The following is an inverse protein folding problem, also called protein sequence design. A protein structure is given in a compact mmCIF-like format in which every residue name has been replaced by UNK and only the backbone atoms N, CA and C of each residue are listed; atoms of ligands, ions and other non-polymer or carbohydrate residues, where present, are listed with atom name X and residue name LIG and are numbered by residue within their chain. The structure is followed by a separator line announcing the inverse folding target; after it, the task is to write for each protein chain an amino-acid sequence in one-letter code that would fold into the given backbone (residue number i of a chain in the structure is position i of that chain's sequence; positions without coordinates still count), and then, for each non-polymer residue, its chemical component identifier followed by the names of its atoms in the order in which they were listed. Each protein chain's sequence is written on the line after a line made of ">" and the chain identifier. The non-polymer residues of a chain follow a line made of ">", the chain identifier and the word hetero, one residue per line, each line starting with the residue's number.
data_IF_255961251476
#
_entry.id   IF_255961251476
#
_cell.length_a   1.000
_cell.length_b   1.000
_cell.length_c   1.000
_cell.angle_alpha   90.00
_cell.angle_beta   90.00
_cell.angle_gamma   90.00
#
_symmetry.space_group_name_H-M   'P 1'
#
loop_
_entity.id
_entity.type
_entity.pdbx_description
1 polymer ?
#
# COMPACT_ATOMS: atom_id res chain seq x y z
N UNK A 1 -11.01 0.04 -17.04
CA UNK A 1 -9.74 0.18 -17.15
C UNK A 1 -8.73 0.02 -15.71
N UNK A 2 -9.54 0.88 -14.44
CA UNK A 2 -9.19 -0.16 -12.95
C UNK A 2 -9.16 -1.16 -12.77
N UNK A 3 -9.45 -2.48 -12.93
CA UNK A 3 -9.72 -3.09 -13.15
C UNK A 3 -8.24 -4.07 -13.57
N UNK A 4 -7.69 -3.88 -14.62
CA UNK A 4 -6.49 -4.40 -15.07
C UNK A 4 -5.42 -3.46 -14.73
N UNK A 5 -5.28 -2.65 -13.75
CA UNK A 5 -4.27 -1.96 -12.74
C UNK A 5 -4.46 -2.70 -11.57
N UNK A 6 -5.27 -3.00 -11.38
CA UNK A 6 -5.42 -3.87 -9.70
C UNK A 6 -5.19 -5.57 -10.29
N UNK A 7 -5.44 -5.89 -11.58
CA UNK A 7 -4.60 -7.31 -11.79
C UNK A 7 -3.67 -7.36 -11.85
N UNK A 8 -2.81 -6.52 -12.31
CA UNK A 8 -1.64 -5.88 -12.49
C UNK A 8 -0.65 -6.14 -11.05
N UNK A 9 -1.13 -5.62 -10.60
CA UNK A 9 -0.71 -4.49 -8.85
C UNK A 9 -0.99 -6.03 -8.06
N UNK A 10 -2.08 -7.14 -8.50
CA UNK A 10 -2.03 -8.25 -7.38
C UNK A 10 -1.15 -9.39 -8.16
N UNK A 11 -1.05 -9.78 -9.21
CA UNK A 11 0.54 -10.27 -9.88
C UNK A 11 1.66 -9.60 -9.32
N UNK A 12 2.10 -8.79 -9.42
CA UNK A 12 3.29 -8.40 -8.81
C UNK A 12 3.26 -8.17 -7.38
N UNK A 13 2.28 -8.12 -6.54
CA UNK A 13 2.14 -8.30 -4.96
C UNK A 13 2.70 -9.99 -4.70
N UNK A 14 1.58 -10.95 -5.68
CA UNK A 14 2.04 -12.74 -5.50
C UNK A 14 3.50 -12.79 -6.07
N UNK A 15 4.27 -11.77 -6.83
CA UNK A 15 5.87 -12.56 -7.27
C UNK A 15 6.54 -11.66 -6.11
N UNK A 16 6.17 -10.43 -5.66
CA UNK A 16 7.08 -10.18 -4.40
C UNK A 16 6.69 -10.61 -3.48
N UNK A 17 6.08 -11.13 -2.64
CA UNK A 17 5.55 -12.35 -1.66
C UNK A 17 6.20 -13.59 -1.52
N UNK A 18 6.40 -14.17 -2.98
CA UNK A 18 7.33 -15.18 -3.12
C UNK A 18 8.96 -15.29 -3.32
N UNK A 19 9.24 -14.37 -3.53
CA UNK A 19 11.03 -13.83 -4.36
C UNK A 19 11.20 -12.91 -3.09
N UNK A 20 11.00 -12.63 -2.15
CA UNK A 20 11.05 -12.22 -0.47
C UNK A 20 11.72 -13.28 -0.21
N UNK A 21 13.21 -13.06 0.62
CA UNK A 21 14.03 -13.79 1.30
C UNK A 21 13.35 -13.82 2.27
N UNK A 22 13.57 -15.62 2.83
CA UNK A 22 13.28 -16.30 3.56
C UNK A 22 13.94 -15.74 4.86
N UNK A 23 13.06 -14.98 5.40
CA UNK A 23 13.33 -13.93 6.99
C UNK A 23 12.30 -14.44 7.92
N UNK A 24 12.18 -14.77 9.06
CA UNK A 24 10.97 -14.94 9.79
C UNK A 24 10.17 -14.12 10.22
N UNK A 25 9.85 -13.09 8.89
CA UNK A 25 8.92 -11.66 9.17
C UNK A 25 7.51 -11.72 8.48
N UNK A 26 7.39 -13.59 8.52
CA UNK A 26 5.99 -13.56 7.63
C UNK A 26 4.57 -12.91 9.08
N UNK A 27 5.15 -11.81 8.96
CA UNK A 27 3.32 -11.25 9.68
C UNK A 27 3.86 -10.02 10.34
N UNK A 28 4.91 -9.07 10.55
CA UNK A 28 5.32 -8.36 10.69
C UNK A 28 6.31 -7.07 9.74
N UNK A 29 5.65 -6.13 9.91
CA UNK A 29 5.79 -5.16 8.88
C UNK A 29 5.49 -4.94 7.43
N UNK A 30 4.38 -6.06 7.40
CA UNK A 30 4.66 -6.27 5.86
C UNK A 30 3.85 -4.91 5.26
N UNK A 31 2.76 -4.56 6.55
CA UNK A 31 1.89 -3.03 5.82
C UNK A 31 3.29 -2.33 5.27
N UNK A 32 3.67 -1.84 6.47
CA UNK A 32 4.72 -1.03 5.98
C UNK A 32 5.85 -0.77 5.16
N UNK A 33 6.42 -2.10 4.95
CA UNK A 33 7.11 -2.67 3.52
C UNK A 33 6.34 -2.79 2.27
N UNK A 34 4.88 -2.83 2.23
CA UNK A 34 4.35 -2.75 0.81
C UNK A 34 3.93 -1.32 0.60
N UNK A 35 3.61 -0.59 1.83
CA UNK A 35 3.06 0.59 1.56
C UNK A 35 4.59 1.67 1.28
N UNK A 36 5.81 1.48 1.49
CA UNK A 36 6.84 1.62 0.87
C UNK A 36 7.37 1.22 -0.45
N UNK A 37 7.27 0.27 -1.01
CA UNK A 37 7.37 -0.50 -2.40
C UNK A 37 6.86 0.39 -3.18
N UNK A 38 5.14 0.75 -2.87
CA UNK A 38 4.20 1.33 -3.66
C UNK A 38 4.34 2.80 -3.89
N UNK A 39 4.80 3.33 -2.74
CA UNK A 39 5.19 4.53 -2.31
C UNK A 39 6.35 5.22 -3.15
N UNK A 40 7.78 4.33 -3.70
CA UNK A 40 8.81 4.48 -4.52
C UNK A 40 8.24 4.40 -5.91
N UNK A 41 7.53 3.17 -5.99
CA UNK A 41 7.10 2.63 -7.58
C UNK A 41 6.18 4.08 -8.16
N UNK A 42 5.23 4.42 -7.30
CA UNK A 42 4.13 5.52 -7.89
C UNK A 42 5.63 6.99 -7.99
N UNK A 43 5.94 7.01 -6.96
CA UNK A 43 7.05 7.92 -7.52
C UNK A 43 8.26 7.82 -8.19
N UNK A 44 8.73 6.40 -8.82
CA UNK A 44 9.42 6.06 -9.99
C UNK A 44 8.73 6.38 -11.24
N UNK A 45 7.48 6.04 -11.25
CA UNK A 45 6.46 6.37 -12.29
C UNK A 45 5.69 7.84 -12.28
N UNK A 46 6.50 8.34 -11.91
CA UNK A 46 5.76 9.88 -11.62
C UNK A 46 4.47 9.87 -11.41
N UNK A 47 3.85 9.10 -10.47
CA UNK A 47 2.65 9.52 -9.58
C UNK A 47 2.66 10.40 -8.65
N UNK A 48 2.20 11.56 -9.16
CA UNK A 48 1.85 12.64 -7.70
C UNK A 48 0.78 12.03 -6.95
N UNK A 49 0.68 12.41 -5.58
CA UNK A 49 -0.34 13.13 -4.79
C UNK A 49 -0.69 11.99 -3.98
N UNK A 50 -0.44 10.28 -3.87
CA UNK A 50 -0.43 9.24 -3.52
C UNK A 50 0.98 9.84 -1.68
N UNK A 51 0.50 9.68 -0.85
CA UNK A 51 1.34 9.73 0.47
C UNK A 51 0.81 8.63 1.68
N UNK A 52 1.81 8.00 2.42
CA UNK A 52 1.94 7.01 3.52
C UNK A 52 0.81 7.34 4.50
N UNK A 53 0.26 6.62 5.00
CA UNK A 53 -0.62 6.95 5.86
C UNK A 53 -0.29 5.95 7.02
N UNK A 54 -0.73 6.36 8.35
CA UNK A 54 -0.56 5.00 9.88
C UNK A 54 -1.73 5.71 10.23
N UNK A 55 -2.13 4.29 11.07
CA UNK A 55 -2.77 4.35 11.91
C UNK A 55 -2.37 3.21 12.98
N UNK A 56 -2.22 3.10 14.20
CA UNK A 56 -1.36 2.71 15.35
C UNK A 56 -3.19 2.21 16.20
N UNK A 57 -3.12 0.72 15.67
CA UNK A 57 -4.31 -0.21 16.78
C UNK A 57 -4.19 0.29 18.30
N UNK A 58 -5.00 -0.70 18.84
CA UNK A 58 -4.99 -0.75 20.36
C UNK A 58 -3.63 -0.94 20.75
N UNK A 59 -2.76 -0.12 21.65
CA UNK A 59 -2.04 -0.61 22.39
C UNK A 59 -2.00 -1.28 23.21
N UNK A 60 -1.24 -2.02 24.54
CA UNK A 60 -1.69 -2.82 25.90
C UNK A 60 -2.17 -1.26 26.63
N UNK A 61 -2.46 -0.21 26.23
CA UNK A 61 -2.34 0.94 27.08
C UNK A 61 -3.98 1.79 26.78
N UNK A 62 -4.82 1.18 25.73
CA UNK A 62 -6.00 1.65 26.24
C UNK A 62 -6.01 3.08 25.07
N UNK A 63 -5.27 3.55 24.51
CA UNK A 63 -6.05 4.53 23.55
C UNK A 63 -7.42 5.19 23.56
N UNK A 64 -8.11 6.07 23.40
CA UNK A 64 -9.27 6.23 23.27
C UNK A 64 -9.68 6.21 21.76
N UNK A 65 -8.66 6.38 20.94
CA UNK A 65 -8.88 6.48 19.25
C UNK A 65 -8.17 5.67 18.80
N UNK A 66 -8.91 4.28 18.52
CA UNK A 66 -7.88 3.39 17.81
C UNK A 66 -7.97 3.51 16.47
N UNK A 67 -6.69 3.65 15.78
CA UNK A 67 -6.51 3.72 14.35
C UNK A 67 -5.77 2.29 13.60
N UNK A 68 -5.91 2.19 12.47
CA UNK A 68 -5.06 1.42 11.30
C UNK A 68 -6.41 0.84 10.52
N UNK A 69 -6.18 -0.48 10.40
CA UNK A 69 -7.44 -1.12 9.97
C UNK A 69 -7.71 -1.99 10.96
N UNK A 70 -9.84 -1.80 10.43
CA UNK A 70 -10.45 -2.71 11.03
C UNK A 70 -10.08 -4.38 10.88
N UNK A 71 -10.48 -5.21 11.21
CA UNK A 71 -10.48 -6.87 10.59
C UNK A 71 -11.62 -7.21 11.04
N UNK A 72 -11.74 -8.18 10.49
CA UNK A 72 -12.93 -9.32 10.54
C UNK A 72 -13.95 -9.47 11.20
N UNK A 73 -12.83 -9.38 12.46
CA UNK A 73 -13.21 -9.66 13.49
C UNK A 73 -14.01 -8.84 14.73
N UNK A 74 -13.51 -7.12 14.00
CA UNK A 74 -13.96 -6.03 14.66
C UNK A 74 -13.17 -5.19 15.53
N UNK A 75 -11.31 -5.87 15.17
CA UNK A 75 -10.81 -5.00 16.19
C UNK A 75 -9.87 -4.41 15.46
N UNK A 76 -9.46 -3.68 15.94
CA UNK A 76 -7.80 -2.68 15.39
C UNK A 76 -6.50 -3.08 14.82
N UNK A 77 -6.13 -2.87 14.14
CA UNK A 77 -4.82 -3.27 14.12
C UNK A 77 -3.99 -1.99 13.19
N UNK A 78 -2.76 -1.81 14.06
CA UNK A 78 -1.98 -1.09 13.44
C UNK A 78 -1.62 -1.49 12.26
N UNK A 79 -1.40 -0.36 11.32
CA UNK A 79 -1.53 -0.44 9.79
C UNK A 79 -1.09 0.69 9.18
N UNK A 80 -0.54 0.50 7.82
CA UNK A 80 0.09 1.37 6.79
C UNK A 80 -0.60 0.63 5.75
N UNK A 81 -0.70 2.08 4.67
CA UNK A 81 -1.63 2.12 3.70
C UNK A 81 -1.20 3.33 2.62
N UNK A 82 -1.18 3.48 1.57
CA UNK A 82 -1.36 5.17 0.76
C UNK A 82 -2.49 5.68 0.58
N UNK A 83 -2.28 6.62 0.57
CA UNK A 83 -4.03 7.63 0.25
C UNK A 83 -3.67 8.85 -0.71
N UNK A 84 -4.69 9.22 -1.59
CA UNK A 84 -4.31 10.02 -2.57
C UNK A 84 -4.83 11.23 -2.07
N UNK A 85 -4.35 12.59 -2.61
CA UNK A 85 -4.80 13.94 -1.95
C UNK A 85 -6.33 13.94 -2.39
N UNK A 86 -6.45 12.96 -3.58
CA UNK A 86 -8.11 13.21 -4.32
C UNK A 86 -9.60 12.39 -3.28
N UNK A 87 -9.18 11.94 -2.11
CA UNK A 87 -9.84 10.60 -1.19
C UNK A 87 -10.08 9.38 -1.27
N UNK A 88 -8.40 9.10 -2.40
CA UNK A 88 -8.15 7.18 -2.11
C UNK A 88 -7.62 6.75 -1.95
N UNK A 89 -7.58 5.37 -1.09
CA UNK A 89 -6.86 4.98 -0.41
C UNK A 89 -6.34 3.74 -1.54
N UNK A 90 -5.02 3.01 -1.38
CA UNK A 90 -4.39 1.86 -1.81
C UNK A 90 -4.03 1.43 -0.87
N UNK A 91 -4.46 -0.30 -0.95
CA UNK A 91 -3.92 -1.28 0.27
C UNK A 91 -3.68 -2.51 -0.48
N UNK A 92 -2.11 -2.96 -0.53
CA UNK A 92 -2.05 -4.57 -0.59
C UNK A 92 -1.98 -5.74 0.20
N UNK A 93 -2.02 -5.40 1.34
CA UNK A 93 -2.07 -6.49 2.40
C UNK A 93 -3.12 -6.37 3.37
N UNK A 94 -4.73 -6.25 2.74
CA UNK A 94 -5.71 -6.04 3.91
C UNK A 94 -6.28 -7.13 3.72
N UNK A 95 -5.61 -8.47 3.12
CA UNK A 95 -6.10 -9.78 3.41
C UNK A 95 -5.32 -10.57 4.74
N UNK A 96 -4.81 -9.71 5.21
CA UNK A 96 -3.82 -9.87 6.69
C UNK A 96 -4.90 -9.79 8.08
N UNK A 97 -5.82 -8.82 7.91
CA UNK A 97 -6.88 -8.48 8.35
C UNK A 97 -8.30 -9.29 7.57
N UNK A 98 -8.23 -10.24 6.80
CA UNK A 98 -9.16 -10.81 6.60
C UNK A 98 -10.36 -10.63 5.47
N UNK A 99 -9.90 -9.24 5.11
CA UNK A 99 -10.40 -8.34 3.67
C UNK A 99 -9.96 -9.20 2.59
N UNK A 100 -10.23 -8.37 1.25
CA UNK A 100 -9.38 -8.42 -0.42
C UNK A 100 -8.27 -7.89 -0.04
N UNK A 101 -7.77 -8.96 -1.10
CA UNK A 101 -6.33 -9.05 -1.44
C UNK A 101 -5.61 -7.49 -1.35
N UNK A 102 -5.96 -6.71 -2.54
CA UNK A 102 -6.38 -5.00 -2.93
C UNK A 102 -7.49 -4.72 -2.47
N UNK A 103 -6.86 -3.65 -1.97
CA UNK A 103 -8.48 -2.66 -1.59
C UNK A 103 -7.90 -1.26 -1.85
N UNK A 104 -8.98 -0.63 -3.16
CA UNK A 104 -8.73 0.39 -3.74
C UNK A 104 -10.07 1.15 -3.16
N UNK A 105 -10.02 2.38 -2.29
CA UNK A 105 -11.17 2.77 -2.04
C UNK A 105 -11.21 3.99 -1.36
N UNK A 106 -12.48 4.57 -0.89
CA UNK A 106 -12.43 6.02 -0.38
C UNK A 106 -11.46 6.39 0.77
N UNK A 107 -10.83 7.60 1.02
CA UNK A 107 -10.33 7.82 2.37
C UNK A 107 -11.34 8.15 3.32
N UNK A 108 -12.73 7.91 3.13
CA UNK A 108 -13.89 7.68 4.06
C UNK A 108 -14.60 6.09 4.52
N UNK A 109 -13.41 5.21 4.06
CA UNK A 109 -13.47 4.29 4.09
C UNK A 109 -13.83 3.62 5.57
N UNK A 110 -14.87 3.12 6.17
CA UNK A 110 -14.59 3.33 7.87
C UNK A 110 -13.76 1.91 8.62
N UNK A 111 -13.09 0.78 7.68
CA UNK A 111 -12.07 0.20 8.06
C UNK A 111 -11.03 0.70 8.26
N UNK A 112 -10.50 2.03 7.86
CA UNK A 112 -9.53 2.58 8.11
C UNK A 112 -9.47 3.98 8.51
N UNK A 113 -8.62 3.86 9.78
CA UNK A 113 -8.47 5.59 10.74
C UNK A 113 -6.81 5.52 10.67
N UNK A 114 -6.57 6.86 9.95
CA UNK A 114 -4.91 7.47 10.68
C UNK A 114 -5.29 7.93 11.47
N UNK A 115 -4.32 7.76 12.68
CA UNK A 115 -4.43 8.39 13.84
C UNK A 115 -3.28 8.73 13.99
N UNK A 116 -2.10 8.55 13.55
CA UNK A 116 -1.02 9.36 13.51
C UNK A 116 -0.53 10.11 12.30
N UNK A 117 0.42 11.54 12.57
CA UNK A 117 0.02 13.16 11.36
C UNK A 117 0.68 12.02 10.27
N UNK A 118 0.86 12.36 8.76
CA UNK A 118 1.81 12.15 8.12
C UNK A 118 2.74 12.05 7.81
N UNK A 119 3.79 12.72 8.52
CA UNK A 119 5.26 13.00 8.94
C UNK A 119 5.21 11.83 9.45
N UNK A 120 4.58 11.77 10.24
CA UNK A 120 4.83 10.02 11.08
C UNK A 120 5.07 8.72 10.40
N UNK A 121 3.80 8.76 8.99
CA UNK A 121 4.19 7.50 8.70
C UNK A 121 5.01 7.85 7.46
N UNK A 122 5.48 9.02 7.05
CA UNK A 122 6.50 9.07 6.55
C UNK A 122 8.09 8.65 6.91
N UNK A 123 8.00 9.24 7.93
CA UNK A 123 9.53 8.91 8.84
C UNK A 123 9.52 7.23 9.17
N UNK A 124 8.76 6.86 9.47
CA UNK A 124 8.29 5.39 9.50
C UNK A 124 8.82 4.22 7.67
N UNK A 125 8.07 4.72 7.08
CA UNK A 125 8.34 4.86 5.61
C UNK A 125 9.55 4.84 5.06
N UNK A 126 10.38 6.19 5.50
CA UNK A 126 12.34 6.34 5.25
C UNK A 126 12.80 5.05 6.43
N UNK A 127 12.53 4.80 7.19
CA UNK A 127 13.14 3.93 7.95
C UNK A 127 13.44 2.44 7.14
N UNK A 128 12.10 1.89 6.78
CA UNK A 128 12.40 0.89 6.01
C UNK A 128 13.26 0.42 4.69
N UNK A 129 13.92 0.60 4.96
CA UNK A 129 14.96 0.32 3.66
C UNK A 129 14.40 -0.60 2.74
N UNK A 130 14.10 -1.85 3.06
CA UNK A 130 13.69 -2.60 2.07
C UNK A 130 12.55 -3.01 1.39
N UNK A 131 11.52 -2.36 1.68
CA UNK A 131 10.78 -1.92 -0.13
C UNK A 131 11.29 -0.92 -1.00
N UNK A 132 12.37 0.28 -0.63
CA UNK A 132 12.68 0.67 -1.79
C UNK A 132 13.84 -0.05 -2.12
N UNK A 133 14.64 -0.75 -1.67
CA UNK A 133 15.58 -1.79 -2.12
C UNK A 133 15.16 -2.54 -2.85
N UNK A 134 14.09 -3.41 -2.87
CA UNK A 134 12.99 -4.10 -3.32
C UNK A 134 12.97 -3.66 -4.92
N UNK A 135 12.20 -2.24 -4.84
CA UNK A 135 11.93 -1.78 -6.11
C UNK A 135 13.06 -1.56 -7.04
N UNK A 136 14.07 -1.47 -6.55
CA UNK A 136 15.81 -1.29 -7.48
C UNK A 136 16.24 -2.56 -7.18
N UNK A 137 16.46 -3.33 -7.15
CA UNK A 137 16.91 -4.78 -7.32
C UNK A 137 15.56 -5.24 -8.36
N UNK A 138 14.21 -4.85 -8.52
CA UNK A 138 13.49 -5.25 -9.85
C UNK A 138 13.40 -4.28 -11.52
N UNK A 139 13.98 -3.26 -10.75
CA UNK A 139 14.25 -2.17 -12.04
C UNK A 139 15.35 -2.79 -12.43
N UNK A 140 16.38 -3.14 -11.65
CA UNK A 140 17.90 -3.71 -12.47
C UNK A 140 18.30 -4.96 -13.42
N UNK A 141 16.60 -6.01 -12.53
CA UNK A 141 16.44 -7.76 -12.55
C UNK A 141 15.73 -7.59 -13.94
N UNK A 142 16.07 -8.22 -14.83
CA UNK A 142 15.68 -8.59 -16.50
C UNK A 142 14.24 -9.46 -16.52
N UNK A 143 14.42 -10.50 -15.41
CA UNK A 143 12.93 -11.37 -15.27
C UNK A 143 12.01 -10.25 -14.43
N UNK A 144 12.17 -10.00 -13.34
CA UNK A 144 11.18 -8.87 -13.28
C UNK A 144 10.59 -7.72 -13.15
N UNK A 145 11.23 -7.25 -14.63
CA UNK A 145 11.18 -5.97 -15.46
C UNK A 145 9.97 -6.76 -16.72
N UNK A 146 9.82 -7.56 -17.01
CA UNK A 146 8.61 -8.50 -17.25
C UNK A 146 7.23 -8.58 -16.62
N UNK A 147 7.59 -8.08 -15.64
CA UNK A 147 6.30 -8.08 -14.66
C UNK A 147 6.29 -6.70 -14.40
N UNK A 148 6.74 -6.01 -14.03
CA UNK A 148 7.10 -4.36 -13.48
C UNK A 148 6.87 -3.25 -14.78
N UNK A 149 7.24 -3.76 -15.99
CA UNK A 149 7.53 -2.56 -16.86
C UNK A 149 5.86 -2.82 -17.64
N UNK A 150 4.58 -3.41 -17.52
CA UNK A 150 3.86 -3.41 -17.65
C UNK A 150 2.94 -2.45 -16.66
N UNK A 151 3.24 -2.58 -15.73
CA UNK A 151 2.43 -1.29 -14.83
C UNK A 151 2.92 -0.41 -15.05
N UNK A 152 4.44 0.28 -14.96
CA UNK A 152 5.08 1.21 -15.12
C UNK A 152 4.14 2.20 -16.36
N UNK A 153 3.70 1.16 -17.30
CA UNK A 153 3.16 1.63 -18.35
C UNK A 153 1.89 2.56 -18.03
N UNK A 154 1.18 1.12 -17.69
CA UNK A 154 -0.08 1.82 -16.55
C UNK A 154 -0.46 2.91 -15.91
N UNK A 155 0.89 3.06 -15.07
CA UNK A 155 0.94 4.05 -13.94
C UNK A 155 1.53 5.44 -14.51
N UNK A 156 1.73 5.66 -16.27
CA UNK A 156 2.36 6.75 -16.81
C UNK A 156 1.53 7.99 -16.81
N UNK A 157 1.77 9.30 -15.91
CA UNK A 157 0.77 10.60 -16.18
C UNK A 157 0.22 10.58 -17.64
N UNK A 158 -1.18 10.03 -17.55
CA UNK A 158 -2.23 10.07 -18.68
C UNK A 158 -3.21 9.00 -18.42
N UNK A 159 -3.09 8.22 -17.35
CA UNK A 159 -3.87 6.74 -17.32
C UNK A 159 -4.44 7.45 -15.70
N UNK A 160 -4.52 8.66 -15.57
CA UNK A 160 -5.11 8.55 -13.52
C UNK A 160 -6.05 9.93 -14.26
N UNK A 161 -6.31 10.49 -14.65
CA UNK A 161 -7.69 11.41 -14.94
C UNK A 161 -8.96 10.73 -14.67
N UNK A 162 -8.65 9.36 -15.05
CA UNK A 162 -9.98 8.76 -14.28
C UNK A 162 -10.21 7.85 -12.83
N UNK A 163 -9.28 8.08 -12.42
CA UNK A 163 -9.32 7.73 -11.09
C UNK A 163 -9.66 8.79 -9.93
N UNK A 164 -11.55 9.91 -10.51
CA UNK A 164 -11.53 10.53 -9.67
C UNK A 164 -12.67 9.98 -9.30
N UNK A 165 -12.70 10.42 -7.80
CA UNK A 165 -14.16 9.94 -6.79
C UNK A 165 -15.16 9.50 -7.01
N UNK A 166 -15.71 10.41 -8.33
CA UNK A 166 -17.16 9.94 -8.44
C UNK A 166 -17.63 8.99 -8.92
N UNK A 167 -16.53 8.03 -9.19
CA UNK A 167 -17.18 6.25 -9.61
C UNK A 167 -17.41 5.80 -8.72
N UNK A 168 -17.44 6.02 -7.29
CA UNK A 168 -17.46 4.64 -6.51
C UNK A 168 -18.87 5.10 -6.01
N UNK A 169 -19.73 3.68 -5.86
CA UNK A 169 -21.09 3.83 -4.95
C UNK A 169 -20.99 3.61 -3.96
#
# INVERSE_FOLDING_TARGET
>A
MLSGLLELLAIEWEHYKRDMPDGDCLSQDMCLLSTTYLYWLFKHAGLGGWEPMEGVGQDEQGDDNPGGMVAVDGRWYSHNWLAHHSGAILDLTADQFGHDQIILSSTSDPRYHANRPPAYAMERLQSCKLGKEWLEFQLDDGDSMKILGPILTALRPGWTSELSPQAYP
#
